data_IF_010074799873
#
_entry.id   IF_010074799873
#
_cell.length_a   1.000
_cell.length_b   1.000
_cell.length_c   1.000
_cell.angle_alpha   90.00
_cell.angle_beta   90.00
_cell.angle_gamma   90.00
#
_symmetry.space_group_name_H-M   'P 1'
#
loop_
_entity.id
_entity.type
_entity.pdbx_description
1 polymer ?
#
# COMPACT_ATOMS: atom_id res chain seq x y z
N UNK A 1 -23.51 21.07 -1.06
CA UNK A 1 -23.98 22.60 -1.86
C UNK A 1 -25.00 22.33 -3.00
N UNK A 2 -25.84 22.40 -3.31
CA UNK A 2 -26.90 22.44 -4.03
C UNK A 2 -26.54 23.70 -5.37
N UNK A 3 -25.89 23.14 -6.00
CA UNK A 3 -25.56 23.64 -7.26
C UNK A 3 -26.27 23.42 -8.41
N UNK A 4 -27.22 24.93 -9.28
CA UNK A 4 -27.92 24.68 -9.93
C UNK A 4 -26.94 24.50 -11.24
N UNK A 5 -26.64 23.42 -12.06
CA UNK A 5 -26.02 24.21 -13.33
C UNK A 5 -26.92 25.07 -14.11
N UNK A 6 -27.10 25.98 -14.12
CA UNK A 6 -27.94 26.86 -15.65
C UNK A 6 -27.18 26.86 -16.69
N UNK A 7 -27.30 26.64 -17.83
CA UNK A 7 -27.11 27.18 -19.53
C UNK A 7 -27.38 28.47 -19.54
N UNK A 8 -27.33 29.43 -19.06
CA UNK A 8 -28.03 30.58 -19.66
C UNK A 8 -26.91 31.26 -21.03
N UNK A 9 -27.49 31.56 -22.13
CA UNK A 9 -26.79 31.76 -23.26
C UNK A 9 -25.85 32.11 -23.68
N UNK A 10 -24.90 31.75 -23.12
CA UNK A 10 -23.53 31.96 -23.20
C UNK A 10 -22.58 30.36 -23.60
N UNK A 11 -21.49 30.42 -24.55
CA UNK A 11 -21.08 28.82 -24.61
C UNK A 11 -20.40 28.46 -23.16
N UNK A 12 -20.23 29.08 -22.51
CA UNK A 12 -19.00 28.87 -20.88
C UNK A 12 -20.19 28.45 -19.92
N UNK A 13 -19.98 27.30 -19.14
CA UNK A 13 -21.06 26.54 -18.44
C UNK A 13 -20.57 27.26 -17.25
N UNK A 14 -21.60 27.77 -16.57
CA UNK A 14 -21.09 28.58 -15.04
C UNK A 14 -22.32 27.69 -13.94
N UNK A 15 -21.73 27.99 -12.91
CA UNK A 15 -21.98 27.44 -11.52
C UNK A 15 -22.19 28.79 -10.77
N UNK A 16 -23.28 28.51 -9.49
CA UNK A 16 -23.29 29.28 -8.57
C UNK A 16 -23.04 29.41 -7.27
N UNK A 17 -21.70 29.90 -6.81
CA UNK A 17 -21.41 29.70 -5.08
C UNK A 17 -21.36 31.07 -4.23
N UNK A 18 -22.63 30.51 -3.31
CA UNK A 18 -23.32 31.80 -3.01
C UNK A 18 -24.12 32.67 -4.11
N UNK A 19 -23.35 33.95 -3.54
CA UNK A 19 -23.94 34.98 -4.32
C UNK A 19 -23.32 35.45 -5.94
N UNK A 20 -21.99 34.95 -5.53
CA UNK A 20 -21.58 34.55 -7.12
C UNK A 20 -21.60 33.78 -8.14
N UNK A 21 -21.74 34.60 -9.35
CA UNK A 21 -21.45 33.54 -10.43
C UNK A 21 -20.42 33.78 -10.98
N UNK A 22 -19.91 32.15 -11.33
CA UNK A 22 -18.60 31.74 -11.81
C UNK A 22 -18.64 31.19 -12.86
N UNK A 23 -17.49 31.06 -13.91
CA UNK A 23 -17.36 30.08 -14.66
C UNK A 23 -16.63 28.85 -14.07
N UNK A 24 -17.32 27.35 -14.96
CA UNK A 24 -17.11 26.32 -14.57
C UNK A 24 -15.86 25.54 -15.65
N UNK A 25 -14.68 25.69 -15.43
CA UNK A 25 -13.63 24.78 -15.89
C UNK A 25 -14.19 23.33 -16.18
N UNK A 26 -13.97 22.50 -17.54
CA UNK A 26 -14.34 21.25 -17.61
C UNK A 26 -13.65 20.35 -16.92
N UNK A 27 -12.31 20.48 -16.88
CA UNK A 27 -11.33 20.13 -15.83
C UNK A 27 -11.15 20.09 -14.53
N UNK A 28 -12.59 20.70 -13.94
CA UNK A 28 -12.06 21.24 -12.96
C UNK A 28 -12.36 19.66 -11.84
N UNK A 29 -11.45 19.26 -11.12
CA UNK A 29 -11.82 18.22 -10.20
C UNK A 29 -11.81 18.57 -8.69
N UNK A 30 -12.87 17.79 -7.48
CA UNK A 30 -12.83 18.74 -6.40
C UNK A 30 -13.18 17.23 -5.15
N UNK A 31 -12.05 17.24 -4.39
CA UNK A 31 -11.57 16.94 -3.19
C UNK A 31 -11.58 16.99 -1.89
N UNK A 32 -12.62 16.60 -0.95
CA UNK A 32 -12.54 16.56 -0.18
C UNK A 32 -12.00 15.28 0.97
N UNK A 33 -11.34 15.57 1.76
CA UNK A 33 -10.94 14.38 2.94
C UNK A 33 -11.28 14.92 4.25
N UNK A 34 -11.40 13.97 5.03
CA UNK A 34 -12.24 13.98 5.96
C UNK A 34 -11.18 12.78 7.04
N UNK A 35 -11.22 13.25 8.44
CA UNK A 35 -10.37 12.22 9.59
C UNK A 35 -11.65 11.80 10.32
N UNK A 36 -13.06 12.05 10.09
CA UNK A 36 -13.84 11.29 10.74
C UNK A 36 -13.76 9.67 10.25
N UNK A 37 -14.03 8.77 10.94
CA UNK A 37 -14.01 7.41 10.81
C UNK A 37 -15.77 7.17 10.27
N UNK A 38 -16.69 7.92 10.76
CA UNK A 38 -18.25 7.30 10.56
C UNK A 38 -18.84 9.11 10.30
N UNK A 39 -18.31 9.50 9.12
CA UNK A 39 -19.29 10.91 8.75
C UNK A 39 -20.59 10.59 8.52
N UNK A 40 -21.73 11.57 9.38
CA UNK A 40 -22.68 11.35 8.78
C UNK A 40 -23.20 12.40 7.59
N UNK A 41 -23.86 11.76 6.91
CA UNK A 41 -24.15 12.66 5.33
C UNK A 41 -26.09 12.68 5.56
N UNK A 42 -26.33 14.12 5.18
CA UNK A 42 -27.69 13.67 4.97
C UNK A 42 -28.12 13.13 3.39
N UNK A 43 -28.98 12.10 3.03
CA UNK A 43 -29.18 11.67 2.04
C UNK A 43 -29.24 12.60 0.60
N UNK A 44 -29.51 13.68 0.74
CA UNK A 44 -29.71 14.63 -0.03
C UNK A 44 -27.94 15.36 -0.63
N UNK A 45 -26.78 14.60 -0.38
CA UNK A 45 -25.96 15.15 -0.73
C UNK A 45 -25.63 14.16 -1.16
N UNK A 46 -24.94 13.74 -2.87
CA UNK A 46 -24.44 12.95 -3.94
C UNK A 46 -23.25 13.05 -3.80
N UNK A 47 -22.18 11.94 -2.81
CA UNK A 47 -20.91 12.46 -3.13
C UNK A 47 -20.83 10.76 -3.28
N UNK A 48 -19.69 10.28 -3.98
CA UNK A 48 -18.92 9.37 -4.05
C UNK A 48 -18.05 9.34 -3.12
N UNK A 49 -17.98 8.15 -2.07
CA UNK A 49 -17.17 8.18 -0.83
C UNK A 49 -16.07 6.98 -0.75
N UNK A 50 -14.76 7.38 -0.40
CA UNK A 50 -13.34 7.00 -0.97
C UNK A 50 -13.36 6.32 0.70
N UNK A 51 -13.23 5.22 1.25
CA UNK A 51 -12.88 4.68 2.54
C UNK A 51 -11.12 4.59 2.45
N UNK A 52 -10.27 4.99 2.89
CA UNK A 52 -8.94 5.22 2.99
C UNK A 52 -9.28 4.37 4.70
N UNK A 53 -9.65 3.42 5.60
CA UNK A 53 -9.32 3.23 6.39
C UNK A 53 -8.92 1.37 6.39
N UNK A 54 -7.36 1.53 7.40
CA UNK A 54 -6.77 0.59 7.28
C UNK A 54 -7.75 -0.75 7.69
N UNK A 55 -7.16 -1.47 6.83
CA UNK A 55 -8.40 -3.27 7.32
C UNK A 55 -6.84 -3.57 8.08
N UNK A 56 -7.54 -4.96 8.57
CA UNK A 56 -7.06 -6.08 9.30
C UNK A 56 -6.36 -6.76 7.95
N UNK A 57 -6.32 -7.27 7.08
CA UNK A 57 -5.70 -7.65 5.98
C UNK A 57 -4.57 -6.59 5.47
N UNK A 58 -4.85 -5.55 5.00
CA UNK A 58 -3.73 -4.34 4.74
C UNK A 58 -2.74 -4.19 5.59
N UNK A 59 -3.23 -4.11 6.69
CA UNK A 59 -2.10 -3.90 7.58
C UNK A 59 -1.34 -5.30 7.93
N UNK A 60 -1.71 -6.30 7.89
CA UNK A 60 -0.83 -7.75 8.10
C UNK A 60 0.26 -7.61 6.74
N UNK A 61 -0.17 -7.71 5.55
CA UNK A 61 0.29 -7.42 4.49
C UNK A 61 1.66 -6.27 4.90
N UNK A 62 1.17 -4.98 5.21
CA UNK A 62 2.26 -4.18 5.14
C UNK A 62 2.93 -4.72 6.59
N UNK A 63 3.07 -5.06 7.30
CA UNK A 63 3.77 -4.95 8.49
C UNK A 63 4.78 -6.57 8.34
N UNK A 64 4.44 -7.62 7.47
CA UNK A 64 4.48 -8.44 6.75
C UNK A 64 6.13 -8.15 5.87
N UNK A 65 5.34 -7.02 4.92
CA UNK A 65 6.69 -6.31 4.37
C UNK A 65 7.71 -6.13 4.97
N UNK A 66 7.19 -5.20 5.78
CA UNK A 66 8.59 -4.60 6.90
C UNK A 66 9.14 -5.75 7.86
N UNK A 67 8.54 -6.66 8.58
CA UNK A 67 9.24 -7.92 8.51
C UNK A 67 10.17 -8.50 7.50
N UNK A 68 9.90 -9.31 7.08
CA UNK A 68 10.87 -9.47 5.91
C UNK A 68 12.02 -8.46 5.20
N UNK A 69 11.62 -7.23 4.97
CA UNK A 69 12.57 -6.38 4.56
C UNK A 69 13.81 -6.06 5.70
N UNK A 70 13.50 -6.24 6.76
CA UNK A 70 14.34 -6.16 7.91
C UNK A 70 15.15 -7.45 8.67
N UNK A 71 14.42 -8.36 8.02
CA UNK A 71 15.07 -9.84 8.39
C UNK A 71 15.94 -10.39 7.80
N UNK A 72 15.07 -10.02 6.78
CA UNK A 72 15.84 -10.74 5.12
C UNK A 72 15.74 -9.60 3.91
N UNK A 73 17.22 -8.83 4.38
CA UNK A 73 17.07 -7.76 3.07
C UNK A 73 17.39 -8.06 1.65
N UNK A 74 18.04 -9.41 1.61
CA UNK A 74 19.17 -10.46 0.85
C UNK A 74 17.27 -10.51 -0.18
N UNK A 75 16.46 -11.31 0.35
CA UNK A 75 14.91 -11.91 -0.11
C UNK A 75 14.08 -10.45 -0.73
N UNK A 76 14.37 -8.93 -0.22
CA UNK A 76 13.65 -7.94 -0.41
C UNK A 76 14.34 -7.37 -1.59
N UNK A 77 15.57 -6.96 -2.12
CA UNK A 77 16.36 -6.94 -3.15
C UNK A 77 16.34 -7.86 -4.39
N UNK A 78 16.13 -9.23 -3.68
CA UNK A 78 16.22 -10.18 -4.81
C UNK A 78 14.15 -9.71 -5.66
N UNK A 79 13.66 -9.77 -4.71
CA UNK A 79 12.23 -9.83 -5.29
C UNK A 79 12.38 -8.34 -5.94
N UNK A 80 12.33 -6.95 -5.65
CA UNK A 80 12.99 -5.83 -6.56
C UNK A 80 13.26 -6.30 -7.47
N UNK A 81 14.24 -7.08 -7.86
CA UNK A 81 15.19 -7.21 -9.04
C UNK A 81 14.07 -8.05 -9.83
N UNK A 82 13.66 -9.25 -9.26
CA UNK A 82 12.60 -9.46 -10.13
C UNK A 82 11.52 -8.95 -10.91
N UNK A 83 10.68 -8.04 -9.73
CA UNK A 83 9.60 -6.95 -10.44
C UNK A 83 10.21 -6.30 -11.59
N UNK A 84 11.41 -5.81 -11.45
CA UNK A 84 11.92 -5.14 -12.91
C UNK A 84 12.32 -5.60 -13.70
N UNK A 85 12.99 -6.71 -13.33
CA UNK A 85 13.43 -7.21 -14.93
C UNK A 85 11.54 -8.40 -15.46
N UNK A 86 10.85 -8.92 -14.47
CA UNK A 86 9.29 -8.94 -15.22
C UNK A 86 8.67 -7.74 -15.74
N UNK A 87 8.59 -6.49 -15.12
CA UNK A 87 8.41 -5.90 -15.93
C UNK A 87 8.72 -5.32 -17.34
N UNK A 88 10.08 -5.83 -17.00
CA UNK A 88 11.26 -5.39 -18.58
C UNK A 88 10.76 -6.39 -19.74
N UNK A 89 10.79 -7.80 -18.99
CA UNK A 89 10.31 -8.91 -20.00
C UNK A 89 8.81 -8.42 -20.60
N UNK A 90 8.16 -8.50 -19.73
CA UNK A 90 6.70 -7.94 -20.72
C UNK A 90 6.39 -6.99 -21.56
N UNK A 91 7.57 -6.24 -21.48
CA UNK A 91 7.63 -5.07 -22.33
C UNK A 91 8.41 -5.55 -23.55
N UNK A 92 9.71 -6.24 -23.29
CA UNK A 92 10.09 -6.92 -24.48
C UNK A 92 8.97 -7.62 -25.31
N UNK A 93 8.12 -8.72 -24.71
CA UNK A 93 7.73 -9.33 -25.26
C UNK A 93 6.76 -8.81 -25.96
N UNK A 94 5.82 -7.69 -25.78
CA UNK A 94 4.93 -7.11 -26.41
C UNK A 94 5.04 -6.39 -27.33
N UNK A 95 6.39 -6.14 -27.24
CA UNK A 95 7.61 -5.28 -28.65
C UNK A 95 7.37 -6.65 -29.59
N UNK A 96 7.80 -7.46 -29.42
CA UNK A 96 7.84 -8.71 -30.07
C UNK A 96 6.97 -8.77 -30.77
N UNK A 97 5.96 -8.79 -30.11
CA UNK A 97 4.18 -9.20 -30.31
C UNK A 97 3.68 -7.97 -31.82
N UNK A 98 4.04 -6.96 -31.31
CA UNK A 98 3.72 -5.74 -32.18
C UNK A 98 4.52 -5.27 -33.63
N UNK A 99 5.58 -5.98 -32.89
CA UNK A 99 6.65 -5.84 -34.39
C UNK A 99 6.37 -7.47 -35.09
N UNK A 100 5.88 -8.25 -34.88
CA UNK A 100 4.93 -9.72 -35.62
C UNK A 100 4.06 -9.16 -36.44
N UNK A 101 3.48 -8.80 -35.73
CA UNK A 101 1.77 -7.95 -36.24
C UNK A 101 1.99 -6.78 -37.49
N UNK A 102 3.20 -5.82 -37.22
CA UNK A 102 3.50 -5.06 -38.40
C UNK A 102 4.08 -5.69 -39.29
N UNK A 103 5.09 -6.51 -39.46
CA UNK A 103 5.19 -7.56 -40.53
C UNK A 103 4.26 -8.66 -41.07
N UNK A 104 3.17 -9.04 -40.74
CA UNK A 104 2.62 -9.53 -41.15
C UNK A 104 1.24 -8.73 -41.71
N UNK A 105 1.21 -7.48 -41.24
CA UNK A 105 -0.26 -6.03 -41.75
C UNK A 105 1.14 -5.35 -42.89
N UNK A 106 2.05 -5.72 -43.29
CA UNK A 106 2.95 -4.97 -44.12
C UNK A 106 3.18 -5.82 -45.62
N UNK A 107 3.35 -6.59 -45.41
CA UNK A 107 3.20 -7.89 -46.29
C UNK A 107 2.10 -7.58 -47.37
N UNK A 108 2.03 -6.98 -48.45
CA UNK A 108 1.57 -7.14 -49.54
C UNK A 108 1.66 -8.41 -50.67
N UNK A 109 1.04 -9.60 -50.81
CA UNK A 109 1.00 -10.56 -51.13
C UNK A 109 1.46 -12.11 -50.70
N UNK A 110 2.17 -13.00 -51.38
CA UNK A 110 3.02 -14.11 -50.66
C UNK A 110 4.10 -14.10 -49.56
N UNK A 111 3.95 -13.82 -48.20
CA UNK A 111 4.41 -13.64 -47.44
C UNK A 111 5.81 -14.55 -47.22
N UNK A 112 5.49 -15.89 -47.85
CA UNK A 112 6.96 -16.76 -47.79
C UNK A 112 7.92 -16.49 -49.06
N UNK A 113 7.90 -15.65 -49.67
CA UNK A 113 8.34 -14.91 -50.87
C UNK A 113 9.42 -13.91 -50.16
N UNK A 114 8.85 -13.25 -48.95
CA UNK A 114 9.47 -12.09 -48.63
C UNK A 114 10.49 -12.74 -47.36
N UNK A 115 11.88 -12.78 -47.74
CA UNK A 115 13.06 -13.29 -47.24
C UNK A 115 13.36 -12.66 -45.76
N UNK A 116 13.09 -11.26 -45.92
CA UNK A 116 12.97 -10.46 -44.50
C UNK A 116 12.04 -10.52 -44.00
N UNK A 117 11.07 -10.59 -44.12
CA UNK A 117 9.72 -10.52 -43.26
C UNK A 117 10.25 -12.14 -42.62
N UNK A 118 10.15 -13.54 -43.31
CA UNK A 118 10.66 -14.62 -42.64
C UNK A 118 12.14 -14.46 -42.00
N UNK A 119 12.97 -14.05 -41.91
CA UNK A 119 13.83 -13.94 -40.87
C UNK A 119 13.39 -13.12 -39.77
N UNK A 120 12.66 -12.23 -40.04
CA UNK A 120 12.58 -11.07 -38.96
C UNK A 120 11.43 -11.73 -37.86
N UNK A 121 10.44 -12.44 -38.30
CA UNK A 121 9.72 -13.65 -37.60
C UNK A 121 10.36 -14.60 -37.10
N UNK A 122 11.42 -15.15 -37.50
CA UNK A 122 12.68 -16.01 -37.28
C UNK A 122 12.67 -15.92 -35.87
N UNK A 123 13.87 -14.93 -35.96
CA UNK A 123 14.49 -14.15 -34.70
C UNK A 123 13.93 -13.17 -33.69
N UNK A 124 12.69 -12.70 -33.97
CA UNK A 124 11.51 -13.04 -33.02
C UNK A 124 11.23 -13.93 -32.21
N UNK A 125 10.70 -15.12 -32.75
CA UNK A 125 10.48 -16.14 -32.68
C UNK A 125 11.49 -16.74 -31.05
N UNK A 126 12.91 -16.74 -31.99
CA UNK A 126 14.00 -17.25 -30.91
C UNK A 126 13.93 -16.42 -29.74
N UNK A 127 13.71 -15.07 -30.08
CA UNK A 127 13.59 -14.40 -28.53
C UNK A 127 12.92 -14.35 -27.81
N UNK A 128 11.44 -14.08 -28.19
CA UNK A 128 10.27 -14.50 -27.31
C UNK A 128 10.26 -15.81 -26.91
N UNK A 129 10.89 -17.22 -27.38
CA UNK A 129 10.90 -18.19 -26.10
C UNK A 129 11.79 -17.90 -25.05
N UNK A 130 13.78 -17.40 -25.32
CA UNK A 130 14.20 -16.88 -24.78
C UNK A 130 13.65 -16.31 -23.20
N UNK A 131 12.98 -15.01 -23.62
CA UNK A 131 12.58 -14.02 -23.10
C UNK A 131 11.34 -15.47 -21.94
N UNK A 132 10.55 -15.82 -22.69
CA UNK A 132 9.44 -16.42 -22.03
C UNK A 132 9.84 -17.53 -20.70
N UNK A 133 11.08 -18.16 -21.34
CA UNK A 133 11.79 -19.25 -20.41
C UNK A 133 12.40 -18.48 -19.50
N UNK A 134 12.97 -17.41 -19.58
CA UNK A 134 13.68 -16.28 -18.40
C UNK A 134 12.00 -15.68 -17.49
N UNK A 135 11.03 -15.57 -18.35
CA UNK A 135 10.04 -15.30 -17.26
C UNK A 135 9.69 -16.61 -16.44
N UNK A 136 9.63 -17.63 -16.93
CA UNK A 136 8.99 -19.04 -16.29
C UNK A 136 10.17 -18.75 -15.16
N UNK A 137 11.52 -19.25 -15.14
CA UNK A 137 12.04 -19.22 -14.16
C UNK A 137 12.35 -18.08 -12.99
N UNK A 138 11.79 -16.72 -13.81
CA UNK A 138 11.59 -15.60 -12.54
C UNK A 138 10.62 -15.88 -11.74
N UNK A 139 9.18 -16.49 -12.15
CA UNK A 139 7.74 -16.92 -11.79
C UNK A 139 8.36 -17.73 -10.66
N UNK A 140 8.90 -18.82 -10.82
CA UNK A 140 9.17 -19.88 -9.79
C UNK A 140 10.37 -19.63 -8.53
N UNK A 141 11.01 -18.92 -9.23
CA UNK A 141 11.78 -18.20 -7.68
C UNK A 141 10.70 -16.82 -6.98
N UNK A 142 10.45 -16.09 -7.51
CA UNK A 142 9.00 -16.11 -6.77
C UNK A 142 8.67 -15.97 -5.76
N UNK A 143 8.09 -17.40 -6.00
CA UNK A 143 7.40 -18.01 -5.40
C UNK A 143 7.66 -18.85 -4.43
N UNK A 144 9.22 -19.42 -4.51
CA UNK A 144 9.84 -19.60 -3.30
C UNK A 144 10.50 -18.17 -2.53
N UNK A 145 10.56 -17.37 -3.00
CA UNK A 145 10.60 -15.77 -2.12
C UNK A 145 9.70 -15.86 -1.27
N UNK A 146 8.32 -16.04 -2.16
CA UNK A 146 6.74 -16.07 -1.10
C UNK A 146 6.74 -16.95 -0.22
N UNK A 147 6.93 -18.10 -0.37
CA UNK A 147 7.18 -19.39 0.46
C UNK A 147 7.98 -19.00 1.49
N UNK A 148 9.26 -18.47 1.47
CA UNK A 148 10.01 -18.02 2.52
C UNK A 148 9.45 -16.94 3.03
N UNK A 149 8.55 -15.94 2.81
CA UNK A 149 8.09 -14.43 3.80
C UNK A 149 7.04 -14.79 4.39
N UNK A 150 6.63 -16.38 3.61
CA UNK A 150 5.09 -16.68 4.60
C UNK A 150 5.43 -17.20 6.20
N UNK A 151 6.72 -17.70 6.28
CA UNK A 151 7.55 -18.12 7.95
C UNK A 151 7.42 -16.48 8.64
N UNK A 152 7.29 -15.54 8.09
CA UNK A 152 7.36 -14.64 9.24
C UNK A 152 5.57 -14.09 9.54
N UNK A 153 4.80 -14.40 8.55
CA UNK A 153 3.21 -14.20 8.87
C UNK A 153 2.93 -14.36 9.99
N UNK A 154 3.42 -15.17 11.03
CA UNK A 154 2.77 -14.96 12.29
C UNK A 154 2.78 -13.91 13.61
N UNK A 155 4.45 -13.41 12.93
CA UNK A 155 4.81 -12.19 13.73
C UNK A 155 3.71 -10.87 13.26
N UNK A 156 3.25 -10.41 12.05
CA UNK A 156 2.40 -9.85 11.11
C UNK A 156 1.12 -10.01 11.51
N UNK A 157 0.42 -10.71 11.27
CA UNK A 157 -0.49 -11.37 12.36
C UNK A 157 -0.85 -11.18 13.68
N UNK A 158 0.34 -11.24 15.24
CA UNK A 158 0.13 -10.70 16.42
C UNK A 158 0.00 -9.22 16.14
N UNK A 159 0.97 -9.08 15.65
CA UNK A 159 1.05 -7.05 15.40
C UNK A 159 0.36 -6.58 15.04
N UNK A 160 -0.63 -6.63 14.20
CA UNK A 160 -1.67 -6.03 13.48
C UNK A 160 -3.17 -6.17 14.51
N UNK A 161 -3.18 -7.32 14.91
CA UNK A 161 -3.92 -7.92 16.30
C UNK A 161 -3.69 -6.55 17.36
N UNK A 162 -2.71 -6.36 17.85
CA UNK A 162 -1.70 -5.38 18.82
C UNK A 162 -2.18 -3.96 18.44
N UNK A 163 -1.95 -3.72 17.25
CA UNK A 163 -2.58 -2.47 16.68
C UNK A 163 -3.62 -2.00 16.68
N UNK A 164 -4.69 -3.06 16.30
CA UNK A 164 -5.99 -2.50 16.28
C UNK A 164 -6.64 -2.63 18.17
N UNK A 165 -5.91 -3.19 18.70
CA UNK A 165 -6.33 -3.51 20.27
C UNK A 165 -5.84 -1.43 20.55
N UNK A 166 -4.74 -1.74 20.31
CA UNK A 166 -3.77 -0.12 21.02
C UNK A 166 -5.16 1.23 20.28
N UNK A 167 -5.58 0.67 19.17
CA UNK A 167 -6.72 1.69 18.74
C UNK A 167 -7.74 2.02 18.87
N UNK A 168 -8.25 0.70 19.49
CA UNK A 168 -9.26 0.88 19.94
C UNK A 168 -9.68 0.92 21.63
N UNK A 169 -8.19 1.67 22.25
CA UNK A 169 -8.03 2.11 23.15
C UNK A 169 -8.42 3.94 23.36
N UNK A 170 -8.67 4.10 22.26
CA UNK A 170 -9.32 5.68 21.74
C UNK A 170 -10.71 5.77 22.30
N UNK A 171 -11.22 4.47 22.11
CA UNK A 171 -13.18 4.58 22.25
C UNK A 171 -13.02 5.21 23.99
N UNK A 172 -12.19 4.53 25.20
CA UNK A 172 -12.27 4.49 26.31
C UNK A 172 -11.95 6.00 27.13
N UNK A 173 -10.93 6.51 26.53
CA UNK A 173 -10.26 8.04 26.59
C UNK A 173 -9.56 8.30 25.25
N UNK A 174 -10.20 9.51 24.60
CA UNK A 174 -9.43 10.06 23.21
C UNK A 174 -7.76 10.32 23.65
N UNK A 175 -7.30 10.29 24.93
CA UNK A 175 -5.71 10.31 24.93
C UNK A 175 -4.67 9.16 24.71
N UNK A 176 -5.42 8.17 24.38
CA UNK A 176 -4.97 6.68 24.26
C UNK A 176 -5.23 6.93 22.53
N UNK A 177 -5.48 7.91 21.52
CA UNK A 177 -5.44 7.83 20.28
C UNK A 177 -3.93 8.13 19.92
N UNK A 178 -3.29 7.09 19.07
CA UNK A 178 -1.86 6.87 18.66
C UNK A 178 -2.36 6.84 17.03
N UNK A 179 -0.97 7.30 16.31
CA UNK A 179 -0.95 7.31 14.76
C UNK A 179 -0.72 6.47 14.33
N UNK A 180 -0.95 5.68 13.32
CA UNK A 180 0.12 4.75 12.79
C UNK A 180 1.26 4.48 12.81
N UNK A 181 1.79 5.43 12.26
CA UNK A 181 3.68 5.38 12.27
C UNK A 181 4.38 5.82 13.15
N UNK A 182 3.61 6.28 14.54
CA UNK A 182 4.06 5.75 16.03
C UNK A 182 4.17 3.88 15.88
N UNK A 183 3.18 3.46 15.79
CA UNK A 183 3.61 1.95 16.10
C UNK A 183 4.05 1.18 14.84
N UNK A 184 4.55 1.44 13.78
CA UNK A 184 4.98 1.39 12.56
C UNK A 184 6.74 1.30 13.25
N UNK A 185 7.22 2.68 13.53
CA UNK A 185 8.32 2.74 14.47
C UNK A 185 8.59 1.93 15.77
N UNK A 186 7.67 1.90 16.34
CA UNK A 186 7.74 0.87 17.43
C UNK A 186 7.69 -0.58 16.99
N UNK A 187 7.25 -1.28 16.22
CA UNK A 187 7.40 -2.17 15.61
C UNK A 187 8.90 -2.55 14.84
N UNK A 188 9.06 -1.73 14.38
CA UNK A 188 10.53 -1.66 13.65
C UNK A 188 11.99 -1.51 14.80
N UNK A 189 11.32 -0.88 15.78
CA UNK A 189 12.35 -0.60 17.15
C UNK A 189 12.51 -1.72 17.77
N UNK A 190 11.46 -2.64 17.69
CA UNK A 190 11.22 -4.25 18.61
C UNK A 190 11.83 -4.84 17.60
N UNK A 191 11.74 -5.08 16.78
CA UNK A 191 12.94 -5.99 15.59
C UNK A 191 14.03 -5.93 15.58
N UNK A 192 14.65 -4.37 15.34
CA UNK A 192 15.91 -3.96 15.77
C UNK A 192 16.33 -4.14 16.57
N UNK A 193 15.79 -4.22 18.05
CA UNK A 193 16.46 -4.53 19.41
C UNK A 193 16.08 -5.82 20.17
N UNK A 194 14.83 -6.74 19.17
CA UNK A 194 15.56 -8.37 19.85
C UNK A 194 16.29 -9.21 19.52
N UNK A 195 16.71 -10.04 20.14
CA UNK A 195 17.38 -10.51 19.92
C UNK A 195 17.40 -11.79 18.75
N UNK A 196 18.13 -11.76 17.40
CA UNK A 196 18.42 -12.70 16.84
C UNK A 196 18.34 -14.06 16.65
N UNK A 197 17.68 -15.22 16.32
CA UNK A 197 17.62 -16.32 16.35
C UNK A 197 17.58 -16.91 15.10
N UNK A 198 18.36 -17.74 14.63
CA UNK A 198 18.02 -18.36 13.77
C UNK A 198 16.97 -19.74 13.59
N UNK A 199 16.20 -19.99 14.31
CA UNK A 199 15.14 -20.60 14.80
C UNK A 199 13.89 -19.62 14.53
N UNK A 200 12.98 -19.26 13.65
CA UNK A 200 12.00 -18.52 13.07
C UNK A 200 10.63 -18.43 14.38
N UNK A 201 10.39 -19.82 15.04
CA UNK A 201 9.99 -20.15 15.99
C UNK A 201 10.42 -19.11 16.83
N UNK A 202 11.40 -19.23 17.64
CA UNK A 202 11.94 -18.64 18.84
C UNK A 202 12.33 -17.16 18.44
N UNK A 203 12.16 -16.87 17.06
CA UNK A 203 12.67 -15.00 16.49
C UNK A 203 11.12 -14.70 16.74
N UNK A 204 10.23 -15.67 16.78
CA UNK A 204 8.54 -15.09 16.27
C UNK A 204 8.29 -14.60 18.51
N UNK A 205 8.58 -15.78 19.19
CA UNK A 205 8.47 -15.97 20.74
C UNK A 205 9.46 -14.37 21.00
N UNK A 206 10.30 -14.47 20.94
CA UNK A 206 11.18 -12.88 21.28
C UNK A 206 10.75 -11.34 20.83
N UNK A 207 10.31 -11.50 19.36
CA UNK A 207 9.92 -10.05 18.87
C UNK A 207 9.05 -9.69 18.97
N UNK A 208 7.84 -11.01 19.10
CA UNK A 208 6.18 -10.54 20.07
C UNK A 208 6.41 -9.92 21.26
N UNK A 209 7.27 -10.39 22.04
CA UNK A 209 7.54 -10.88 23.20
C UNK A 209 7.78 -9.01 23.73
N UNK A 210 9.16 -8.84 23.10
CA UNK A 210 9.37 -7.60 23.25
C UNK A 210 8.10 -5.78 22.59
N UNK A 211 7.84 -6.21 21.19
CA UNK A 211 6.72 -5.14 20.93
C UNK A 211 5.68 -5.21 22.09
N UNK A 212 5.01 -6.33 22.60
CA UNK A 212 4.06 -5.82 23.90
C UNK A 212 4.48 -5.61 24.57
N UNK A 213 5.83 -5.47 24.90
CA UNK A 213 6.08 -4.95 26.45
C UNK A 213 6.35 -3.33 26.11
N UNK A 214 7.10 -3.13 25.03
CA UNK A 214 7.14 -1.80 24.55
C UNK A 214 5.72 -1.18 24.24
N UNK A 215 5.07 -1.77 23.96
CA UNK A 215 3.58 -0.76 23.92
C UNK A 215 2.95 -1.13 25.05
N UNK A 216 3.11 -1.77 26.29
CA UNK A 216 2.38 -1.79 27.21
C UNK A 216 3.16 -0.72 28.15
N UNK A 217 4.43 -0.62 27.85
CA UNK A 217 5.39 0.48 28.71
C UNK A 217 5.23 2.18 28.29
N UNK A 218 4.82 2.13 27.02
CA UNK A 218 4.42 3.29 26.39
C UNK A 218 2.63 4.04 27.12
N UNK A 219 1.98 2.90 27.19
CA UNK A 219 0.79 2.87 27.86
C UNK A 219 0.50 3.42 28.72
N UNK A 220 1.32 2.58 30.23
CA UNK A 220 1.46 2.84 31.04
C UNK A 220 2.53 3.99 31.33
N UNK A 221 3.40 4.38 31.09
CA UNK A 221 3.98 6.03 31.11
C UNK A 221 2.85 6.89 30.80
N UNK A 222 2.16 6.51 29.88
CA UNK A 222 1.36 7.85 30.06
C UNK A 222 0.09 7.67 30.67
N UNK A 223 -0.25 6.22 31.41
CA UNK A 223 -1.33 6.38 32.15
C UNK A 223 -0.77 6.78 33.06
N UNK A 224 0.00 6.60 34.13
CA UNK A 224 0.94 7.65 35.31
C UNK A 224 1.26 9.01 34.84
N UNK A 225 2.12 9.09 34.19
CA UNK A 225 1.82 10.24 33.66
C UNK A 225 0.49 11.36 34.35
N UNK A 226 -0.21 10.77 33.06
CA UNK A 226 -1.39 11.25 33.25
C UNK A 226 -2.17 11.66 34.85
N UNK A 227 -1.86 10.55 35.39
CA UNK A 227 -2.45 10.58 36.82
C UNK A 227 -1.42 11.45 37.94
N UNK A 228 -0.52 11.93 37.55
CA UNK A 228 0.92 12.88 38.21
C UNK A 228 0.25 14.42 37.45
N UNK A 229 0.00 14.59 36.54
CA UNK A 229 -0.52 15.55 35.84
C UNK A 229 -2.03 16.04 36.51
N UNK A 230 -2.71 15.09 36.50
CA UNK A 230 -4.00 15.48 37.24
C UNK A 230 -4.27 15.84 38.42
N UNK A 231 -3.08 14.64 39.24
CA UNK A 231 -3.15 15.18 40.41
C UNK A 231 -2.22 16.73 41.05
N UNK A 232 -1.03 17.15 40.10
CA UNK A 232 -0.72 18.25 39.96
C UNK A 232 -2.06 19.48 39.52
N UNK A 233 -3.10 19.05 38.92
CA UNK A 233 -3.72 20.30 38.28
C UNK A 233 -5.43 20.24 39.46
N UNK A 234 -5.40 19.27 40.34
CA UNK A 234 -6.13 19.38 41.37
C UNK A 234 -5.60 20.15 42.08
N UNK A 235 -4.39 19.69 42.48
CA UNK A 235 -3.96 21.08 43.68
C UNK A 235 -3.45 22.26 43.13
N UNK A 236 -3.56 22.30 42.20
CA UNK A 236 -4.04 23.93 41.73
C UNK A 236 -4.89 24.77 41.67
N UNK A 237 -6.64 23.86 41.78
CA UNK A 237 -7.69 24.34 42.11
C UNK A 237 -8.10 24.53 43.32
N UNK A 238 -7.55 23.91 44.02
CA UNK A 238 -8.02 23.91 45.30
C UNK A 238 -7.19 24.93 46.39
N UNK A 239 -6.47 25.87 45.88
CA UNK A 239 -6.22 27.35 45.87
C UNK A 239 -6.42 28.59 45.08
#
# INVERSE_FOLDING_TARGET
MKGSLRRQASPYVCIRLGDSTIEYAPDFRFYITTKLRNPHYLPEVSVTLLNFMITPEGMQDQLLGIVVARERPDLEEEKQALLVQGAENKRQLKEIEDKILEVLSASEGNILEDETAVQILSSSKVLANEISEKQAIAEVTELKIDQTRLGYTPIAVHSAILFFSIADLANIEPMYQYSLTWFINLFILSIDNSQKNDILEQRYSVTTDIIFKLCLLCNWTFHVLYHALKSQSCSYKAL
#
